data_IF_817073536076
#
_entry.id   IF_817073536076
#
_cell.length_a   1.000
_cell.length_b   1.000
_cell.length_c   1.000
_cell.angle_alpha   90.00
_cell.angle_beta   90.00
_cell.angle_gamma   90.00
#
_symmetry.space_group_name_H-M   'P 1'
#
loop_
_entity.id
_entity.type
_entity.pdbx_description
1 polymer ?
#
# COMPACT_ATOMS: atom_id res chain seq x y z
N UNK A 1 23.11 -13.08 5.00
CA UNK A 1 22.94 -11.86 4.88
C UNK A 1 21.86 -12.09 3.86
N UNK A 2 20.74 -11.08 5.10
CA UNK A 2 19.01 -11.30 4.15
C UNK A 2 19.01 -10.79 2.60
N UNK A 3 19.09 -10.77 2.18
CA UNK A 3 18.12 -9.98 0.53
C UNK A 3 17.17 -9.11 1.13
N UNK A 4 18.01 -7.87 0.96
CA UNK A 4 15.95 -6.24 1.08
C UNK A 4 15.29 -6.70 0.40
N UNK A 5 15.43 -7.74 -0.76
CA UNK A 5 13.79 -8.00 -1.42
C UNK A 5 13.57 -9.15 -0.69
N UNK A 6 13.52 -9.92 -0.02
CA UNK A 6 13.13 -11.07 0.38
C UNK A 6 11.80 -10.72 1.54
N UNK A 7 11.06 -11.46 0.91
CA UNK A 7 9.55 -11.19 1.00
C UNK A 7 9.34 -12.07 2.34
N UNK A 8 8.58 -11.74 3.66
CA UNK A 8 8.59 -12.29 4.92
C UNK A 8 7.42 -13.09 4.58
N UNK A 9 7.79 -14.61 5.02
CA UNK A 9 6.56 -15.35 5.19
C UNK A 9 5.25 -15.02 5.30
N UNK A 10 5.48 -13.99 6.43
CA UNK A 10 3.77 -13.53 6.91
C UNK A 10 3.44 -13.09 6.16
N UNK A 11 4.01 -12.33 5.10
CA UNK A 11 3.39 -11.79 3.84
C UNK A 11 3.00 -12.95 2.81
N UNK A 12 3.33 -13.49 2.40
CA UNK A 12 3.69 -14.96 1.34
C UNK A 12 2.11 -15.28 2.04
N UNK A 13 2.35 -15.50 3.33
CA UNK A 13 0.88 -16.58 3.71
C UNK A 13 -0.58 -15.48 3.64
N UNK A 14 -0.38 -14.19 3.40
CA UNK A 14 -1.52 -13.01 3.44
C UNK A 14 -1.67 -13.53 2.04
N UNK A 15 -0.69 -13.20 1.25
CA UNK A 15 -0.72 -13.61 -0.42
C UNK A 15 -1.33 -14.62 -0.99
N UNK A 16 -0.88 -16.04 -0.26
CA UNK A 16 -2.07 -16.90 -0.75
C UNK A 16 -2.67 -17.51 0.24
N UNK A 17 -3.44 -17.09 1.05
CA UNK A 17 -4.38 -16.78 1.48
C UNK A 17 -4.66 -17.91 2.44
N UNK A 18 -3.23 -18.15 3.11
CA UNK A 18 -2.72 -19.13 4.09
C UNK A 18 -2.57 -18.24 5.39
N UNK A 19 -2.84 -17.11 5.68
CA UNK A 19 -3.19 -16.45 7.02
C UNK A 19 -4.07 -16.41 7.84
N UNK A 20 -3.09 -16.91 8.87
CA UNK A 20 -4.09 -17.16 10.23
C UNK A 20 -4.36 -16.24 11.21
N UNK A 21 -3.85 -15.12 11.38
CA UNK A 21 -3.53 -14.02 12.03
C UNK A 21 -3.97 -12.59 11.48
N UNK A 22 -4.18 -12.36 10.11
CA UNK A 22 -4.20 -10.95 9.66
C UNK A 22 -6.03 -11.17 9.29
N UNK A 23 -6.90 -9.94 9.51
CA UNK A 23 -7.89 -9.98 9.00
C UNK A 23 -8.24 -9.19 7.98
N UNK A 24 -8.61 -10.22 6.90
CA UNK A 24 -8.72 -9.53 5.39
C UNK A 24 -10.19 -9.04 5.34
N UNK A 25 -10.23 -7.66 5.01
CA UNK A 25 -11.21 -6.62 4.97
C UNK A 25 -11.92 -6.39 3.64
N UNK A 26 -11.03 -6.64 2.77
CA UNK A 26 -11.40 -6.78 1.11
C UNK A 26 -10.20 -7.64 0.60
N UNK A 27 -11.21 -7.34 -0.62
CA UNK A 27 -10.04 -8.11 -1.77
C UNK A 27 -10.90 -8.06 -3.29
N UNK A 28 -9.63 -7.74 -3.80
CA UNK A 28 -9.95 -7.69 -5.68
C UNK A 28 -8.63 -8.40 -6.55
N UNK A 29 -9.20 -8.28 -7.66
CA UNK A 29 -8.01 -8.27 -8.74
C UNK A 29 -7.00 -8.44 -8.35
N UNK A 30 -6.07 -7.11 -7.96
CA UNK A 30 -5.07 -6.70 -7.73
C UNK A 30 -4.64 -6.50 -6.33
N UNK A 31 -5.54 -6.75 -5.01
CA UNK A 31 -5.40 -6.56 -3.98
C UNK A 31 -5.83 -6.81 -2.88
N UNK A 32 -5.07 -7.75 -1.85
CA UNK A 32 -5.35 -7.80 -0.61
C UNK A 32 -5.66 -6.92 0.70
N UNK A 33 -6.86 -6.29 1.26
CA UNK A 33 -7.13 -5.23 2.32
C UNK A 33 -6.76 -6.04 3.82
N UNK A 34 -5.61 -5.85 4.44
CA UNK A 34 -5.67 -6.61 6.14
C UNK A 34 -6.21 -4.81 6.93
N UNK A 35 -6.37 -5.62 8.12
CA UNK A 35 -6.61 -4.64 9.13
C UNK A 35 -4.71 -4.86 10.01
N UNK A 36 -4.20 -3.85 9.97
CA UNK A 36 -3.12 -3.58 10.90
C UNK A 36 -3.30 -4.24 12.34
N UNK A 37 -2.93 -5.18 12.77
CA UNK A 37 -2.78 -5.29 14.22
C UNK A 37 -1.60 -4.71 14.95
N UNK A 38 -0.49 -4.31 14.36
CA UNK A 38 0.74 -3.53 15.53
C UNK A 38 0.29 -1.89 15.30
N UNK A 39 -0.85 -1.75 14.69
CA UNK A 39 -1.24 -0.36 14.63
C UNK A 39 -1.22 -0.33 16.83
N UNK A 40 -0.74 0.68 17.07
CA UNK A 40 -0.76 1.00 18.60
C UNK A 40 -1.81 2.34 18.84
N UNK A 41 -2.13 2.90 18.17
CA UNK A 41 -2.88 4.24 17.37
C UNK A 41 -4.54 3.95 17.77
N UNK A 42 -5.34 5.05 18.49
CA UNK A 42 -6.72 4.83 18.49
C UNK A 42 -7.38 5.07 17.30
N UNK A 43 -6.58 5.28 15.99
CA UNK A 43 -6.91 5.27 14.67
C UNK A 43 -7.00 4.36 13.98
N UNK A 44 -7.90 3.69 12.14
CA UNK A 44 -7.24 2.73 11.56
C UNK A 44 -6.30 3.29 10.62
N UNK A 45 -5.77 2.56 10.75
CA UNK A 45 -4.85 1.84 9.77
C UNK A 45 -4.72 0.41 8.80
N UNK A 46 -4.93 0.28 8.15
CA UNK A 46 -5.05 -1.05 6.54
C UNK A 46 -4.00 -0.98 5.68
N UNK A 47 -3.84 -2.08 5.26
CA UNK A 47 -2.45 -2.27 4.32
C UNK A 47 -2.80 -3.10 3.15
N UNK A 48 -2.90 -2.87 1.78
CA UNK A 48 -2.91 -3.08 0.91
C UNK A 48 -1.98 -3.90 0.21
N UNK A 49 -2.14 -5.34 0.05
CA UNK A 49 -0.70 -5.57 -0.37
C UNK A 49 -1.44 -5.90 -1.94
N UNK A 50 -0.31 -5.98 -2.84
CA UNK A 50 -0.61 -6.35 -4.32
C UNK A 50 -0.36 -7.34 -4.78
N UNK A 51 -1.15 -8.37 -5.27
CA UNK A 51 -0.86 -9.67 -5.47
C UNK A 51 0.19 -9.73 -6.87
N UNK A 52 0.30 -9.03 -7.30
CA UNK A 52 1.70 -9.28 -8.21
C UNK A 52 2.94 -9.12 -7.89
N UNK A 53 4.05 -9.50 -8.28
CA UNK A 53 5.50 -9.32 -7.85
C UNK A 53 5.74 -7.98 -8.09
N UNK A 54 6.01 -6.95 -7.23
CA UNK A 54 6.97 -5.74 -7.55
C UNK A 54 7.36 -5.61 -5.82
N UNK A 55 8.74 -5.19 -5.70
CA UNK A 55 9.14 -4.79 -4.39
C UNK A 55 8.72 -3.26 -4.25
N UNK A 56 8.86 -2.63 -5.04
CA UNK A 56 8.31 -1.06 -4.21
C UNK A 56 8.17 -0.35 -5.24
N UNK A 57 7.24 1.07 -5.45
CA UNK A 57 6.55 1.71 -6.20
C UNK A 57 7.57 2.17 -7.14
N UNK A 58 9.13 2.00 -7.26
CA UNK A 58 9.78 2.87 -8.24
C UNK A 58 9.94 1.49 -9.39
N UNK A 59 9.17 0.43 -9.65
CA UNK A 59 9.38 -0.18 -10.29
C UNK A 59 7.68 -0.09 -11.05
N UNK A 60 6.85 0.91 -10.59
CA UNK A 60 5.66 0.43 -11.33
C UNK A 60 5.85 1.55 -11.76
N UNK A 61 4.40 1.44 -12.59
CA UNK A 61 3.47 2.63 -13.87
C UNK A 61 2.43 2.63 -13.66
N UNK A 62 2.00 3.52 -14.59
CA UNK A 62 0.74 4.26 -14.36
C UNK A 62 -0.27 3.45 -14.49
N UNK A 63 -0.09 1.85 -14.66
CA UNK A 63 -1.08 1.08 -14.68
C UNK A 63 -1.28 0.34 -13.50
N UNK A 64 0.07 0.59 -12.39
CA UNK A 64 -0.28 0.29 -10.91
C UNK A 64 -0.93 1.61 -10.08
N UNK A 65 -0.82 2.60 -10.48
CA UNK A 65 -1.60 3.84 -10.07
C UNK A 65 -3.14 3.93 -10.22
N UNK A 66 -3.03 3.32 -11.20
CA UNK A 66 -5.07 2.97 -11.70
C UNK A 66 -5.65 2.14 -10.98
N UNK A 67 -4.80 1.01 -10.81
CA UNK A 67 -4.83 -0.05 -9.72
C UNK A 67 -4.73 0.37 -8.92
N UNK A 68 -4.47 1.41 -7.75
CA UNK A 68 -4.56 1.94 -6.27
C UNK A 68 -5.73 2.83 -5.86
N UNK A 69 -5.49 3.69 -7.16
CA UNK A 69 -7.03 4.67 -7.39
C UNK A 69 -8.65 3.79 -7.24
N UNK A 70 -8.32 2.74 -8.38
CA UNK A 70 -9.47 1.97 -8.75
C UNK A 70 -9.96 1.22 -7.10
N UNK A 71 -8.64 0.88 -6.28
CA UNK A 71 -8.91 0.16 -4.73
C UNK A 71 -9.56 1.55 -3.83
N UNK A 72 -9.32 2.06 -3.99
CA UNK A 72 -9.34 3.60 -2.96
C UNK A 72 -11.03 3.74 -3.44
N UNK A 73 -11.62 4.19 -4.70
CA UNK A 73 -12.71 4.49 -4.74
C UNK A 73 -13.67 3.02 -4.50
N UNK A 74 -13.23 1.67 -4.89
CA UNK A 74 -14.16 0.43 -4.09
C UNK A 74 -14.44 0.63 -2.96
N UNK A 75 -13.29 0.78 -1.98
CA UNK A 75 -13.20 0.99 -0.92
C UNK A 75 -14.05 1.83 -0.16
N UNK A 76 -14.00 3.45 -0.76
CA UNK A 76 -15.18 4.54 -0.43
C UNK A 76 -16.59 3.82 -0.57
N UNK A 77 -16.45 3.36 -1.79
CA UNK A 77 -18.54 3.08 -2.51
C UNK A 77 -18.59 1.89 -1.33
N UNK A 78 -18.40 0.80 -0.83
CA UNK A 78 -18.44 0.06 0.29
C UNK A 78 -17.96 0.63 1.36
N UNK A 79 -17.89 1.32 1.61
CA UNK A 79 -17.73 2.08 3.23
C UNK A 79 -16.97 1.65 4.08
N UNK A 80 -15.91 0.84 3.44
CA UNK A 80 -14.82 0.40 4.41
C UNK A 80 -13.69 1.66 4.96
N UNK A 81 -14.10 2.03 3.83
CA UNK A 81 -13.03 3.80 4.50
C UNK A 81 -14.09 4.70 4.03
N UNK A 82 -13.72 6.36 4.24
CA UNK A 82 -14.53 7.37 4.26
C UNK A 82 -13.69 8.19 3.12
N UNK A 83 -14.01 8.99 2.24
CA UNK A 83 -13.60 9.73 1.69
C UNK A 83 -12.52 10.54 1.70
N UNK A 84 -12.28 10.69 3.03
CA UNK A 84 -11.23 12.06 3.31
C UNK A 84 -9.63 11.03 3.96
N UNK A 85 -9.69 9.22 4.01
CA UNK A 85 -8.74 8.86 4.54
C UNK A 85 -7.98 8.98 3.49
N UNK A 86 -6.53 8.80 4.63
CA UNK A 86 -4.96 9.02 3.75
C UNK A 86 -4.60 8.20 3.13
N UNK A 87 -4.47 7.59 1.78
CA UNK A 87 -3.96 7.01 0.85
C UNK A 87 -2.51 6.88 0.48
N UNK A 88 -1.45 6.26 0.80
CA UNK A 88 -0.19 6.39 0.49
C UNK A 88 1.16 5.00 0.75
N UNK A 89 2.01 4.80 0.03
CA UNK A 89 3.13 3.95 0.14
C UNK A 89 4.24 5.16 0.71
N UNK A 90 5.00 4.07 1.38
CA UNK A 90 6.30 4.38 2.03
C UNK A 90 6.99 4.31 0.83
N UNK A 91 8.33 4.96 0.75
CA UNK A 91 9.85 4.53 -0.45
C UNK A 91 10.89 5.41 0.65
N UNK A 92 11.83 4.55 1.13
CA UNK A 92 12.14 3.45 0.61
C UNK A 92 10.89 2.29 1.22
N UNK A 93 10.60 1.30 1.01
CA UNK A 93 9.73 0.41 1.52
C UNK A 93 10.68 -0.38 3.06
N UNK A 94 9.70 -0.60 3.90
CA UNK A 94 10.05 -1.64 5.15
C UNK A 94 10.07 -2.58 4.55
N UNK A 95 9.20 -3.40 3.83
CA UNK A 95 9.16 -4.66 3.14
C UNK A 95 8.86 -4.35 1.51
N UNK A 96 9.94 -4.97 0.51
CA UNK A 96 10.34 -4.80 -0.34
C UNK A 96 8.92 -5.91 -1.47
N UNK A 97 7.67 -5.92 -1.27
CA UNK A 97 6.54 -6.13 -1.68
C UNK A 97 5.67 -5.05 -1.77
N UNK A 98 5.13 -4.16 -2.45
CA UNK A 98 4.21 -3.51 -3.06
C UNK A 98 2.97 -3.21 -2.07
N UNK A 99 3.04 -2.18 -1.29
CA UNK A 99 1.51 -2.38 -0.52
C UNK A 99 1.81 -0.64 -0.21
N UNK A 100 -0.11 -0.17 0.19
CA UNK A 100 -0.36 0.99 0.50
C UNK A 100 -1.35 0.74 1.36
N UNK A 101 -0.80 1.77 2.11
CA UNK A 101 -1.55 2.24 3.42
C UNK A 101 -2.86 2.98 3.40
N UNK A 102 -3.66 3.00 4.25
CA UNK A 102 -5.20 3.82 4.17
C UNK A 102 -5.00 4.11 6.34
N UNK A 103 -5.16 5.07 6.31
CA UNK A 103 -4.99 5.30 8.03
C UNK A 103 -6.22 6.77 7.85
N UNK A 104 -6.73 6.55 8.95
CA UNK A 104 -7.59 7.78 9.74
C UNK A 104 -6.69 8.94 9.00
N UNK A 105 -7.47 10.65 9.29
CA UNK A 105 -6.29 11.50 9.10
C UNK A 105 -5.90 12.03 10.89
N UNK A 106 -6.23 11.24 11.74
CA UNK A 106 -5.31 11.42 12.71
C UNK A 106 -4.49 10.83 12.85
N UNK A 107 -4.05 9.58 12.21
CA UNK A 107 -2.93 8.53 12.39
C UNK A 107 -1.23 9.59 11.93
N UNK A 108 -0.09 9.39 12.96
CA UNK A 108 0.36 9.77 13.23
C UNK A 108 1.37 9.02 12.44
N UNK A 109 1.80 8.83 11.20
CA UNK A 109 3.38 9.08 10.62
C UNK A 109 4.29 8.56 11.27
N UNK A 110 5.34 8.09 11.17
CA UNK A 110 6.37 7.87 12.10
C UNK A 110 8.19 8.26 10.99
N UNK A 111 7.45 7.89 9.91
CA UNK A 111 8.52 8.06 8.60
C UNK A 111 8.63 9.61 8.16
N UNK A 112 9.26 10.44 8.06
CA UNK A 112 9.66 11.92 7.21
C UNK A 112 8.88 11.54 6.24
N UNK A 113 8.14 13.06 6.05
CA UNK A 113 7.41 13.46 4.68
C UNK A 113 7.95 12.95 3.34
N UNK A 114 9.27 13.51 3.46
CA UNK A 114 10.19 13.06 2.21
C UNK A 114 10.04 11.05 1.90
N UNK A 115 9.56 10.32 2.49
CA UNK A 115 9.52 9.47 2.31
C UNK A 115 7.75 8.57 2.29
N UNK A 116 6.92 9.98 2.26
CA UNK A 116 5.35 9.20 2.23
C UNK A 116 5.22 10.02 0.97
N UNK A 117 4.58 9.06 0.30
CA UNK A 117 4.02 9.54 -1.22
C UNK A 117 2.42 9.07 -1.11
N UNK A 118 1.71 9.89 -1.12
CA UNK A 118 0.31 9.93 -1.43
C UNK A 118 0.16 10.08 -2.96
N UNK A 119 -1.26 10.16 -3.11
CA UNK A 119 -1.77 9.72 -4.87
C UNK A 119 -1.06 10.66 -5.86
N UNK A 120 -1.28 12.07 -5.26
CA UNK A 120 -0.57 13.44 -5.67
C UNK A 120 0.58 12.93 -6.11
N UNK A 121 1.63 12.48 -5.12
CA UNK A 121 2.95 12.79 -5.36
C UNK A 121 3.12 11.56 -5.96
N UNK A 122 2.72 10.52 -5.60
CA UNK A 122 2.94 9.61 -6.94
C UNK A 122 2.77 9.62 -8.22
N UNK A 123 1.70 9.89 -8.37
CA UNK A 123 1.58 10.99 -9.72
C UNK A 123 2.55 11.46 -10.43
N UNK A 124 2.81 12.26 -9.49
CA UNK A 124 3.95 13.75 -9.94
C UNK A 124 5.58 12.50 -10.20
N UNK A 125 5.70 11.42 -8.97
CA UNK A 125 6.82 10.94 -9.36
C UNK A 125 6.93 9.89 -10.31
N UNK A 126 5.63 9.22 -11.01
CA UNK A 126 5.85 8.94 -12.07
C UNK A 126 5.86 9.37 -13.28
N UNK A 127 5.93 10.23 -13.41
CA UNK A 127 5.21 11.53 -14.53
C UNK A 127 6.94 11.80 -14.61
N UNK A 128 7.81 12.13 -13.71
CA UNK A 128 9.24 12.66 -13.90
C UNK A 128 9.73 11.17 -14.10
N UNK A 129 9.44 9.76 -13.81
CA UNK A 129 10.18 8.88 -13.66
C UNK A 129 9.97 8.47 -15.57
N UNK A 130 8.83 8.37 -15.96
CA UNK A 130 8.91 8.45 -17.31
C UNK A 130 9.42 9.67 -18.16
N UNK A 131 9.41 10.64 -18.05
CA UNK A 131 10.10 11.71 -18.78
C UNK A 131 11.14 11.77 -18.64
N UNK A 132 11.94 11.11 -17.58
CA UNK A 132 13.22 11.28 -17.52
C UNK A 132 13.74 9.83 -18.20
N UNK A 133 13.09 9.28 -19.33
CA UNK A 133 13.65 7.96 -19.82
C UNK A 133 13.17 8.73 -20.95
N UNK A 134 12.78 9.76 -21.51
CA UNK A 134 13.10 9.94 -23.15
C UNK A 134 14.19 10.96 -23.51
#
# INVERSE_FOLDING_TARGET
MKNKYMIPQSIVDILNKNNKYETILYENKNFILIKDKKNKQDVFHYTAWYKYIMPSIEYSNFMVLKHIIDLEKELVKKNIIKINTKCFVHYPPSIYQLHVHFTDTKYNDERPSSEIFDINKLETYLNYKYLSKL
#
